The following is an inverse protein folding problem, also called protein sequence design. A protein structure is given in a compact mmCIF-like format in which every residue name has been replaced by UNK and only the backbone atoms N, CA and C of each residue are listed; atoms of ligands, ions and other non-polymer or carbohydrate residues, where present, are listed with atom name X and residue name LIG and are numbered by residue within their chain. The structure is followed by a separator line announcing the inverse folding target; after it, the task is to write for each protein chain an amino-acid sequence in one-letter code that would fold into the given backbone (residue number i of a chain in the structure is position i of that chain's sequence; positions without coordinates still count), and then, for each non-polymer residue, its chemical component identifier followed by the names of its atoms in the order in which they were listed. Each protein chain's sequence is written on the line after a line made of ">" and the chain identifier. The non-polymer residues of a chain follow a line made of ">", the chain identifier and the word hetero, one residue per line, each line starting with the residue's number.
data_IF_026638979593
#
_entry.id   IF_026638979593
#
_cell.length_a   1.000
_cell.length_b   1.000
_cell.length_c   1.000
_cell.angle_alpha   90.00
_cell.angle_beta   90.00
_cell.angle_gamma   90.00
#
_symmetry.space_group_name_H-M   'P 1'
#
loop_
_entity.id
_entity.type
_entity.pdbx_description
1 polymer ?
#
# COMPACT_ATOMS: atom_id res chain seq x y z
N UNK A 1 -7.99 13.71 -3.06
CA UNK A 1 -8.90 13.13 -2.06
C UNK A 1 -7.56 12.40 -1.68
N UNK A 2 -7.84 11.63 -0.47
CA UNK A 2 -7.40 10.86 0.24
C UNK A 2 -7.57 9.16 -0.04
N UNK A 3 -6.61 8.33 0.00
CA UNK A 3 -7.17 6.96 -0.14
C UNK A 3 -7.75 6.47 0.44
N UNK A 4 -8.57 5.37 0.44
CA UNK A 4 -9.66 4.85 1.55
C UNK A 4 -9.29 3.41 1.52
N UNK A 5 -9.55 2.83 2.37
CA UNK A 5 -9.61 1.66 3.13
C UNK A 5 -9.60 0.18 2.10
N UNK A 6 -10.76 0.71 0.81
CA UNK A 6 -11.09 -0.36 -0.13
C UNK A 6 -10.14 0.12 -0.90
N UNK A 7 -10.06 0.92 -1.64
CA UNK A 7 -8.77 1.50 -2.37
C UNK A 7 -7.78 0.70 -2.17
N UNK A 8 -7.00 0.39 -0.79
CA UNK A 8 -5.88 -0.43 -0.28
C UNK A 8 -5.79 -1.55 -0.61
N UNK A 9 -7.29 -2.19 0.09
CA UNK A 9 -7.50 -3.58 -0.15
C UNK A 9 -7.30 -4.13 -1.59
N UNK A 10 -7.84 -3.12 -2.56
CA UNK A 10 -7.83 -3.65 -3.84
C UNK A 10 -6.65 -3.78 -4.38
N UNK A 11 -5.37 -2.95 -4.03
CA UNK A 11 -4.61 -2.39 -4.21
C UNK A 11 -3.30 -3.78 -3.86
N UNK A 12 -3.64 -4.13 -2.71
CA UNK A 12 -2.12 -5.24 -2.53
C UNK A 12 -3.37 -5.81 -3.03
N UNK A 13 -4.32 -6.71 -3.31
CA UNK A 13 -4.48 -7.80 -3.63
C UNK A 13 -4.64 -7.99 -5.20
N UNK A 14 -4.75 -6.86 -6.31
CA UNK A 14 -3.71 -6.63 -7.21
C UNK A 14 -2.16 -7.03 -7.58
N UNK A 15 -1.49 -6.73 -6.52
CA UNK A 15 -0.24 -7.26 -6.07
C UNK A 15 0.24 -8.41 -5.67
N UNK A 16 -0.88 -9.51 -5.39
CA UNK A 16 -1.15 -10.92 -4.96
C UNK A 16 -0.75 -10.90 -3.36
N UNK A 17 -0.73 -9.82 -2.60
CA UNK A 17 0.22 -10.01 -1.26
C UNK A 17 -0.76 -10.21 -0.08
N UNK A 18 -0.76 -10.75 0.96
CA UNK A 18 -0.93 -11.10 1.97
C UNK A 18 -1.13 -10.26 2.68
N UNK A 19 -1.90 -9.78 3.82
CA UNK A 19 -1.27 -8.49 4.69
C UNK A 19 -0.13 -8.27 5.39
N UNK A 20 0.25 -9.41 5.70
CA UNK A 20 1.71 -9.63 6.65
C UNK A 20 3.00 -8.95 5.83
N UNK A 21 2.64 -10.01 4.37
CA UNK A 21 3.97 -9.44 2.81
C UNK A 21 3.54 -8.24 2.62
N UNK A 22 2.37 -7.69 2.86
CA UNK A 22 2.18 -6.07 1.71
C UNK A 22 2.58 -5.43 3.22
N UNK A 23 2.28 -5.68 4.62
CA UNK A 23 3.28 -4.96 5.54
C UNK A 23 4.97 -4.86 5.62
N UNK A 24 5.38 -5.61 5.08
CA UNK A 24 6.70 -5.80 4.82
C UNK A 24 6.95 -5.23 3.41
N UNK A 25 6.39 -5.35 2.70
CA UNK A 25 6.38 -4.60 1.43
C UNK A 25 6.52 -3.19 1.62
N UNK A 26 5.91 -2.53 2.23
CA UNK A 26 5.58 -1.00 2.75
C UNK A 26 7.15 -0.80 3.26
N UNK A 27 7.31 -1.21 4.80
CA UNK A 27 8.69 -1.23 5.15
C UNK A 27 9.47 -0.48 4.56
N UNK A 28 10.14 -1.83 3.61
CA UNK A 28 10.83 -2.09 2.26
C UNK A 28 11.19 0.05 1.79
N UNK A 29 9.90 0.02 1.48
CA UNK A 29 9.37 1.18 0.35
C UNK A 29 9.58 2.37 1.45
N UNK A 30 8.93 2.32 2.69
CA UNK A 30 9.49 3.78 3.72
C UNK A 30 11.24 3.75 4.58
N UNK A 31 11.48 2.33 3.86
CA UNK A 31 13.09 2.25 4.48
C UNK A 31 12.81 2.46 5.63
N UNK A 32 11.76 2.18 6.46
CA UNK A 32 11.42 1.01 8.07
C UNK A 32 12.13 -0.10 8.31
N UNK A 33 12.71 -0.24 9.35
CA UNK A 33 13.24 -1.74 10.16
C UNK A 33 12.11 -2.41 10.36
N UNK A 34 10.90 -1.56 11.12
CA UNK A 34 9.75 -2.60 10.96
C UNK A 34 8.68 -2.77 10.42
N UNK A 35 8.30 -3.87 9.53
CA UNK A 35 6.85 -4.12 9.16
C UNK A 35 5.93 -3.36 9.76
N UNK A 36 4.98 -3.11 8.85
CA UNK A 36 3.67 -3.31 9.69
C UNK A 36 2.54 -5.10 10.08
N UNK A 37 2.25 -4.44 11.61
CA UNK A 37 1.99 -5.74 11.46
C UNK A 37 0.24 -6.26 10.53
N UNK A 38 -0.20 -7.51 10.13
CA UNK A 38 -1.14 -7.75 9.47
C UNK A 38 -2.63 -7.30 10.51
N UNK A 39 -2.57 -6.83 11.27
CA UNK A 39 -3.15 -6.54 12.22
C UNK A 39 -3.87 -4.46 11.69
N UNK A 40 -2.71 -4.41 11.83
CA UNK A 40 -2.43 -2.24 11.70
C UNK A 40 -3.02 -2.34 10.12
N UNK A 41 -2.48 -3.25 8.65
CA UNK A 41 -3.04 -3.16 7.55
C UNK A 41 -4.38 -3.49 7.37
N UNK A 42 -5.29 -4.62 8.16
CA UNK A 42 -6.80 -4.94 8.61
C UNK A 42 -7.11 -3.50 9.00
N UNK A 43 -6.74 -2.72 9.55
CA UNK A 43 -7.31 -1.47 9.98
C UNK A 43 -7.27 -0.66 9.23
N UNK A 44 -6.72 -0.79 8.42
CA UNK A 44 -7.13 0.61 7.46
C UNK A 44 -7.90 0.14 6.07
N UNK A 45 -7.46 -1.15 5.57
CA UNK A 45 -8.62 -1.81 4.71
C UNK A 45 -9.74 -1.69 5.28
N UNK A 46 -10.04 -2.04 6.51
CA UNK A 46 -11.74 -1.94 6.96
C UNK A 46 -12.43 -0.33 7.42
N UNK A 47 -11.55 0.36 6.71
CA UNK A 47 -11.39 1.52 7.32
C UNK A 47 -11.79 2.22 8.63
N UNK A 48 -11.53 1.05 9.97
CA UNK A 48 -11.23 1.16 11.41
C UNK A 48 -10.47 2.43 11.70
N UNK A 49 -8.99 2.90 10.69
CA UNK A 49 -8.19 3.61 10.99
C UNK A 49 -7.87 4.33 9.52
N UNK A 50 -7.71 5.73 9.49
CA UNK A 50 -7.00 6.33 8.18
C UNK A 50 -5.74 5.87 7.76
N UNK A 51 -5.45 5.30 6.30
CA UNK A 51 -4.62 4.97 6.25
C UNK A 51 -3.84 6.34 6.15
N UNK A 52 -2.47 6.26 6.07
CA UNK A 52 -1.47 6.96 7.15
C UNK A 52 -0.46 7.49 5.53
N UNK A 53 -0.80 9.03 5.90
CA UNK A 53 0.16 9.61 4.53
C UNK A 53 0.86 8.83 3.92
N UNK A 54 2.20 8.75 4.76
CA UNK A 54 3.33 7.92 3.88
C UNK A 54 2.65 6.82 3.31
N UNK A 55 2.12 5.86 3.99
CA UNK A 55 1.46 4.62 2.97
C UNK A 55 0.80 4.79 1.73
N UNK A 56 0.19 6.36 1.97
CA UNK A 56 -0.52 6.44 0.98
C UNK A 56 0.22 7.19 -0.17
N UNK A 57 1.42 7.77 -0.50
CA UNK A 57 2.54 8.41 -1.43
C UNK A 57 3.05 7.23 -1.59
N UNK A 58 3.48 6.04 -0.85
CA UNK A 58 4.10 4.65 -1.78
C UNK A 58 3.30 4.16 -2.13
N UNK A 59 1.80 4.12 -2.28
CA UNK A 59 1.38 3.66 -2.79
C UNK A 59 1.15 4.49 -4.63
N UNK A 60 0.90 5.67 -4.29
CA UNK A 60 0.26 6.21 -5.39
C UNK A 60 1.96 6.40 -6.51
N UNK A 61 3.05 6.20 -5.51
CA UNK A 61 4.15 6.43 -6.58
C UNK A 61 4.36 5.24 -7.27
N UNK A 62 4.40 3.73 -6.53
CA UNK A 62 3.86 2.85 -7.40
C UNK A 62 3.61 2.93 -8.89
N UNK A 63 1.78 3.21 -8.48
CA UNK A 63 1.10 3.12 -9.37
C UNK A 63 1.45 3.79 -11.14
N UNK A 64 1.99 4.87 -10.74
CA UNK A 64 2.65 5.90 -11.10
C UNK A 64 3.94 5.71 -11.94
N UNK A 65 4.93 4.61 -11.21
CA UNK A 65 6.21 4.33 -12.04
C UNK A 65 5.27 3.07 -12.74
N UNK A 66 3.93 2.31 -12.55
CA UNK A 66 3.62 1.05 -12.85
C UNK A 66 3.05 1.87 -14.44
N UNK A 67 2.29 2.83 -14.90
CA UNK A 67 1.83 3.52 -15.52
C UNK A 67 2.98 3.68 -16.86
N UNK A 68 3.96 4.97 -15.80
CA UNK A 68 5.32 5.10 -17.22
C UNK A 68 6.19 4.32 -18.01
N UNK A 69 5.71 2.88 -17.23
CA UNK A 69 6.35 1.97 -18.29
C UNK A 69 6.02 1.17 -19.16
N UNK A 70 4.57 1.28 -18.72
CA UNK A 70 2.93 0.95 -19.80
C UNK A 70 3.28 1.75 -21.19
N UNK A 71 3.77 3.03 -21.16
CA UNK A 71 3.35 4.16 -22.01
C UNK A 71 4.71 4.52 -22.84
N UNK A 72 5.61 3.30 -22.92
CA UNK A 72 7.16 2.92 -23.32
C UNK A 72 7.14 2.26 -24.44
N UNK A 73 6.52 2.50 -25.37
CA UNK A 73 6.88 1.71 -26.39
C UNK A 73 6.75 2.31 -27.64
#
# INVERSE_FOLDING_TARGET
>A
MMMTGDELARFRKDLGLRQAEFGGWLAVRLGQDRPYAPSEVSAWEKGHRPVSYAVQAVVYKHLWESCRKDGRD
#
